data_IF_406142809116
#
_entry.id   IF_406142809116
#
_cell.length_a   1.000
_cell.length_b   1.000
_cell.length_c   1.000
_cell.angle_alpha   90.00
_cell.angle_beta   90.00
_cell.angle_gamma   90.00
#
_symmetry.space_group_name_H-M   'P 1'
#
loop_
_entity.id
_entity.type
_entity.pdbx_description
1 polymer ?
#
# COMPACT_ATOMS: atom_id res chain seq x y z
N UNK A 1 -6.88 -7.79 1.96
CA UNK A 1 -6.04 -9.00 2.88
C UNK A 1 -4.47 -8.97 2.83
N UNK A 2 -3.68 -9.24 3.51
CA UNK A 2 -2.11 -9.21 3.67
C UNK A 2 -2.20 -10.71 3.36
N UNK A 3 -0.61 -10.65 2.71
CA UNK A 3 -0.19 -11.94 2.14
C UNK A 3 -0.28 -13.03 2.97
N UNK A 4 -0.03 -12.23 4.53
CA UNK A 4 0.36 -13.50 5.75
C UNK A 4 -0.63 -13.88 5.99
N UNK A 5 -1.53 -13.31 6.39
CA UNK A 5 -3.76 -13.50 6.49
C UNK A 5 -3.80 -14.81 5.61
N UNK A 6 -3.48 -14.64 4.27
CA UNK A 6 -3.86 -15.53 3.22
C UNK A 6 -3.01 -16.39 3.67
N UNK A 7 -1.73 -16.54 3.46
CA UNK A 7 -1.21 -17.70 3.77
C UNK A 7 -1.57 -18.81 5.18
N UNK A 8 -1.87 -18.15 5.96
CA UNK A 8 -2.32 -18.53 7.26
C UNK A 8 -3.51 -19.51 6.94
N UNK A 9 -4.68 -18.90 6.44
CA UNK A 9 -5.98 -19.65 6.16
C UNK A 9 -5.64 -20.47 5.06
N UNK A 10 -4.63 -20.65 4.44
CA UNK A 10 -4.41 -21.63 3.28
C UNK A 10 -3.90 -22.42 3.59
N UNK A 11 -2.81 -22.43 4.84
CA UNK A 11 -2.37 -23.48 5.66
C UNK A 11 -3.57 -24.01 6.39
N UNK A 12 -4.05 -23.46 6.94
CA UNK A 12 -5.19 -23.82 7.93
C UNK A 12 -6.51 -24.73 7.14
N UNK A 13 -6.78 -24.10 5.51
CA UNK A 13 -7.83 -25.20 4.70
C UNK A 13 -6.66 -26.66 4.74
N UNK A 14 -5.78 -26.14 3.89
CA UNK A 14 -5.11 -27.61 3.31
C UNK A 14 -4.72 -28.59 4.60
N UNK A 15 -4.47 -28.10 6.05
CA UNK A 15 -4.21 -29.01 6.68
C UNK A 15 -5.67 -29.27 7.97
N UNK A 16 -6.42 -29.16 7.50
CA UNK A 16 -7.94 -29.56 7.37
C UNK A 16 -8.36 -30.58 6.59
N UNK A 17 -7.96 -29.91 5.47
CA UNK A 17 -8.15 -30.90 4.25
C UNK A 17 -7.59 -32.57 4.11
N UNK A 18 -6.40 -32.65 4.76
CA UNK A 18 -5.68 -33.72 5.08
C UNK A 18 -5.95 -33.72 6.49
N UNK A 19 -7.20 -33.80 6.82
CA UNK A 19 -7.82 -34.32 8.20
C UNK A 19 -6.75 -34.23 9.66
N UNK A 20 -5.87 -32.90 9.64
CA UNK A 20 -5.30 -32.67 10.92
C UNK A 20 -6.57 -31.61 11.70
N UNK A 21 -6.07 -32.11 13.28
CA UNK A 21 -6.29 -30.92 14.00
C UNK A 21 -5.71 -29.86 13.52
N UNK A 22 -6.88 -28.34 13.78
CA UNK A 22 -5.79 -27.07 13.28
C UNK A 22 -6.90 -26.21 14.40
N UNK A 23 -6.11 -25.56 15.36
CA UNK A 23 -6.52 -24.44 15.85
C UNK A 23 -6.08 -23.09 15.38
N UNK A 24 -7.27 -22.11 14.95
CA UNK A 24 -6.84 -20.59 14.70
C UNK A 24 -6.54 -19.85 15.86
N UNK A 25 -5.93 -19.17 15.75
CA UNK A 25 -5.64 -17.98 16.84
C UNK A 25 -5.65 -16.55 16.33
N UNK A 26 -6.38 -15.48 16.69
CA UNK A 26 -6.83 -14.55 16.57
C UNK A 26 -6.13 -13.28 17.60
N UNK A 27 -5.55 -12.20 17.09
CA UNK A 27 -5.20 -11.30 17.82
C UNK A 27 -6.41 -10.35 18.10
N UNK A 28 -7.14 -10.15 19.12
CA UNK A 28 -8.47 -9.21 19.05
C UNK A 28 -8.40 -8.32 19.85
N UNK A 29 -7.67 -8.36 20.83
CA UNK A 29 -6.96 -7.10 21.38
C UNK A 29 -5.56 -6.66 21.89
N UNK A 30 -4.69 -5.33 21.98
CA UNK A 30 -3.55 -4.89 22.61
C UNK A 30 -3.64 -3.98 23.29
N UNK A 31 -2.39 -3.78 23.87
CA UNK A 31 -2.12 -2.51 24.83
C UNK A 31 -0.32 -2.43 24.76
N UNK A 32 -0.38 -0.98 24.50
CA UNK A 32 1.17 -0.56 24.57
C UNK A 32 1.76 -1.32 23.65
N UNK A 33 2.89 -1.79 23.33
CA UNK A 33 3.68 -1.81 22.04
C UNK A 33 3.63 -3.08 21.87
N UNK A 34 2.48 -3.59 21.48
CA UNK A 34 2.14 -5.28 20.99
C UNK A 34 2.79 -5.51 19.54
N UNK A 35 3.54 -6.13 19.46
CA UNK A 35 4.16 -7.03 18.08
C UNK A 35 3.35 -6.61 16.96
N UNK A 36 2.31 -7.53 16.85
CA UNK A 36 1.35 -7.75 16.08
C UNK A 36 0.17 -6.60 16.10
N UNK A 37 -0.68 -6.36 14.98
CA UNK A 37 -2.30 -5.80 15.31
C UNK A 37 -3.38 -6.45 15.47
N UNK A 38 -4.96 -6.03 16.10
CA UNK A 38 -5.72 -6.95 15.99
C UNK A 38 -6.30 -7.41 15.08
N UNK A 39 -6.25 -8.34 14.87
CA UNK A 39 -6.79 -9.16 13.35
C UNK A 39 -5.35 -9.80 12.77
N UNK A 40 -4.42 -9.67 13.46
CA UNK A 40 -3.15 -11.09 13.13
C UNK A 40 -3.82 -12.44 13.55
N UNK A 41 -3.27 -13.41 12.84
CA UNK A 41 -3.64 -14.64 12.41
C UNK A 41 -2.97 -15.39 12.43
N UNK A 42 -3.12 -16.80 13.49
CA UNK A 42 -1.63 -17.82 13.11
C UNK A 42 -2.49 -19.31 13.42
N UNK A 43 -2.49 -19.91 12.82
CA UNK A 43 -2.45 -21.66 12.93
C UNK A 43 -2.02 -22.44 13.36
N UNK A 44 -2.32 -23.28 14.10
CA UNK A 44 -1.32 -24.41 14.89
C UNK A 44 -2.02 -25.52 14.52
N UNK A 45 -1.01 -26.33 13.82
CA UNK A 45 -1.76 -28.08 13.20
C UNK A 45 -1.71 -28.26 14.71
N UNK A 46 -2.11 -29.68 15.02
CA UNK A 46 -1.95 -30.31 15.78
C UNK A 46 -0.71 -31.41 16.53
N UNK A 47 0.01 -31.05 15.68
CA UNK A 47 1.58 -31.67 15.81
C UNK A 47 2.37 -30.11 16.37
N UNK A 48 2.13 -28.92 16.40
CA UNK A 48 2.64 -27.67 16.96
C UNK A 48 3.32 -27.38 15.25
N UNK A 49 3.00 -27.98 14.07
CA UNK A 49 3.78 -27.01 12.87
C UNK A 49 2.47 -25.63 12.63
N UNK A 50 3.11 -24.79 12.62
CA UNK A 50 2.33 -23.34 12.40
C UNK A 50 2.49 -22.37 11.41
N UNK A 51 2.07 -21.55 10.94
CA UNK A 51 1.95 -20.35 10.05
C UNK A 51 0.83 -19.22 10.10
N UNK A 52 1.75 -18.50 10.03
CA UNK A 52 1.67 -16.91 10.97
C UNK A 52 2.41 -16.33 12.04
N UNK A 53 1.22 -15.37 12.53
CA UNK A 53 2.46 -15.13 14.13
C UNK A 53 1.15 -14.11 15.28
N UNK A 54 1.27 -13.89 15.91
CA UNK A 54 0.23 -13.30 17.10
C UNK A 54 1.32 -12.10 17.83
N UNK A 55 2.74 -12.85 17.83
CA UNK A 55 3.37 -12.05 18.84
C UNK A 55 4.76 -11.91 18.20
N UNK A 56 5.45 -12.63 17.40
CA UNK A 56 6.25 -12.94 16.98
C UNK A 56 7.44 -13.54 17.37
N UNK A 57 7.09 -14.83 18.23
CA UNK A 57 7.95 -15.83 19.41
C UNK A 57 7.38 -16.26 20.44
N UNK A 58 7.44 -15.62 21.59
CA UNK A 58 7.43 -16.12 22.88
C UNK A 58 6.24 -16.97 23.37
N UNK A 59 4.66 -16.11 22.25
CA UNK A 59 3.79 -16.95 22.35
C UNK A 59 3.44 -17.65 21.95
N UNK A 60 3.88 -17.70 20.78
CA UNK A 60 3.99 -18.69 19.68
C UNK A 60 4.16 -20.00 20.57
N UNK A 61 5.46 -20.25 20.86
CA UNK A 61 5.64 -21.08 21.92
C UNK A 61 5.33 -21.97 22.76
N UNK A 62 4.48 -20.98 23.77
CA UNK A 62 3.46 -21.48 24.21
C UNK A 62 2.80 -22.49 23.90
N UNK A 63 1.82 -21.46 23.09
CA UNK A 63 0.54 -21.83 22.11
C UNK A 63 1.16 -23.90 21.82
N UNK A 64 2.00 -23.40 20.92
CA UNK A 64 2.33 -24.63 20.16
C UNK A 64 2.74 -26.16 21.75
N UNK A 65 3.49 -25.33 22.67
CA UNK A 65 3.80 -26.32 23.97
C UNK A 65 1.85 -27.29 24.36
N UNK A 66 1.27 -25.91 24.69
CA UNK A 66 0.11 -26.23 25.17
C UNK A 66 -1.18 -27.72 24.07
N UNK A 67 -0.90 -27.09 22.70
CA UNK A 67 -1.44 -28.11 21.46
C UNK A 67 -0.96 -29.28 21.84
N UNK A 68 0.27 -29.41 21.89
CA UNK A 68 1.31 -30.73 22.31
C UNK A 68 0.94 -31.27 23.45
N UNK A 69 1.17 -30.93 24.19
CA UNK A 69 0.25 -31.41 25.11
C UNK A 69 -1.52 -32.02 25.24
N UNK A 70 -1.96 -31.51 24.36
CA UNK A 70 -2.59 -32.08 24.39
C UNK A 70 -4.41 -31.05 24.79
N UNK A 71 -3.99 -29.66 24.77
CA UNK A 71 -4.88 -28.70 26.00
C UNK A 71 -5.11 -27.96 24.88
N UNK A 72 -6.51 -28.82 23.89
CA UNK A 72 -6.75 -28.20 22.83
C UNK A 72 -8.22 -27.56 23.48
N UNK A 73 -8.24 -26.29 22.95
CA UNK A 73 -10.00 -25.74 23.38
C UNK A 73 -11.01 -26.85 22.24
N UNK A 74 -12.05 -27.17 22.89
CA UNK A 74 -13.23 -27.29 21.96
C UNK A 74 -14.27 -26.76 21.61
N UNK A 75 -14.23 -25.55 22.50
CA UNK A 75 -15.47 -24.57 21.65
C UNK A 75 -14.33 -23.05 21.96
N UNK A 76 -14.59 -22.06 21.05
CA UNK A 76 -13.56 -20.77 21.08
C UNK A 76 -13.36 -20.67 22.20
N UNK A 77 -12.52 -19.44 22.93
CA UNK A 77 -12.18 -19.25 23.95
C UNK A 77 -11.28 -17.90 23.89
N UNK A 78 -10.97 -17.30 25.11
CA UNK A 78 -10.52 -15.86 25.15
C UNK A 78 -8.99 -16.51 26.18
N UNK A 79 -7.58 -16.07 25.55
CA UNK A 79 -6.51 -16.29 26.27
C UNK A 79 -5.98 -14.60 26.40
N UNK A 80 -5.47 -14.44 27.42
CA UNK A 80 -4.81 -13.46 28.09
C UNK A 80 -3.37 -13.86 28.05
N UNK A 81 -2.68 -13.10 27.73
CA UNK A 81 -1.03 -13.05 27.92
C UNK A 81 -0.48 -11.03 28.27
N UNK A 82 0.44 -11.72 29.24
CA UNK A 82 0.96 -9.95 30.12
C UNK A 82 0.19 -9.34 30.89
N UNK A 83 -0.73 -10.20 32.06
CA UNK A 83 -1.49 -9.30 32.53
C UNK A 83 -0.31 -9.33 34.26
N UNK A 84 0.64 -9.70 34.30
CA UNK A 84 1.76 -9.86 35.47
C UNK A 84 2.71 -8.89 34.58
N UNK A 85 3.46 -8.38 35.19
CA UNK A 85 5.01 -7.76 34.51
C UNK A 85 5.76 -8.73 34.65
N UNK A 86 5.77 -9.82 35.36
CA UNK A 86 6.78 -10.77 35.24
C UNK A 86 6.32 -11.67 33.91
N UNK A 87 4.99 -11.82 33.72
CA UNK A 87 4.35 -12.78 32.29
C UNK A 87 4.74 -11.89 31.09
N UNK A 88 5.03 -10.56 31.26
CA UNK A 88 5.33 -10.18 30.32
C UNK A 88 6.87 -10.01 30.00
N UNK A 89 7.43 -10.09 30.92
CA UNK A 89 8.73 -10.41 30.43
C UNK A 89 9.48 -11.67 30.51
N UNK A 90 8.80 -12.57 30.75
CA UNK A 90 8.54 -13.89 30.49
C UNK A 90 8.29 -14.22 29.00
N UNK A 91 7.41 -14.08 28.30
CA UNK A 91 6.60 -13.77 26.75
C UNK A 91 7.33 -12.24 25.74
N UNK A 92 8.53 -12.11 26.02
CA UNK A 92 9.23 -10.90 25.77
C UNK A 92 8.35 -9.67 25.44
N UNK A 93 7.34 -9.55 25.68
CA UNK A 93 6.47 -8.29 25.57
C UNK A 93 6.83 -7.34 26.23
N UNK A 94 7.66 -6.00 25.15
CA UNK A 94 8.00 -5.00 25.30
C UNK A 94 7.42 -3.93 26.48
N UNK A 95 8.00 -3.63 27.81
CA UNK A 95 7.20 -2.54 28.45
C UNK A 95 5.97 -2.69 28.80
N UNK A 96 5.62 -3.81 29.20
CA UNK A 96 4.11 -4.24 30.09
C UNK A 96 3.30 -3.96 29.16
N UNK A 97 3.21 -4.69 28.15
CA UNK A 97 2.14 -5.05 26.94
C UNK A 97 0.91 -6.20 27.20
N UNK A 98 0.44 -5.83 26.94
CA UNK A 98 -0.56 -7.42 27.17
C UNK A 98 -1.64 -7.55 25.87
N UNK A 99 -1.80 -8.89 25.65
CA UNK A 99 -2.70 -9.53 24.75
C UNK A 99 -3.25 -10.25 24.85
N UNK A 100 -4.59 -10.50 23.97
CA UNK A 100 -5.54 -11.26 24.10
C UNK A 100 -6.28 -11.50 22.58
N UNK A 101 -5.90 -12.71 22.87
CA UNK A 101 -6.38 -13.98 21.89
C UNK A 101 -7.50 -14.43 21.72
N UNK A 102 -8.40 -14.27 20.68
CA UNK A 102 -9.36 -15.61 20.54
C UNK A 102 -8.48 -16.90 19.81
N UNK A 103 -9.25 -18.10 20.55
CA UNK A 103 -8.63 -19.43 20.19
C UNK A 103 -9.21 -20.33 20.29
N UNK A 104 -9.44 -20.66 18.56
CA UNK A 104 -10.95 -20.81 17.98
C UNK A 104 -10.20 -22.48 17.39
N UNK A 105 -11.08 -23.64 17.69
CA UNK A 105 -10.46 -25.07 17.57
C UNK A 105 -11.53 -25.14 16.21
N UNK A 106 -10.75 -24.91 14.76
CA UNK A 106 -11.07 -24.98 13.38
C UNK A 106 -12.20 -26.49 13.01
N UNK A 107 -12.83 -26.32 13.44
CA UNK A 107 -14.16 -27.48 13.04
C UNK A 107 -14.63 -27.73 11.63
N UNK A 108 -15.16 -26.38 10.91
CA UNK A 108 -15.85 -26.30 9.54
C UNK A 108 -14.42 -25.36 8.81
N UNK A 109 -13.86 -26.03 8.09
CA UNK A 109 -12.52 -25.30 7.51
C UNK A 109 -13.62 -24.48 5.89
N UNK A 110 -15.00 -24.85 5.23
CA UNK A 110 -15.65 -24.47 4.11
C UNK A 110 -15.74 -22.87 4.26
N UNK A 111 -16.02 -22.56 5.67
CA UNK A 111 -16.07 -20.74 4.97
C UNK A 111 -14.91 -20.51 4.46
N UNK A 112 -13.39 -20.78 4.91
CA UNK A 112 -11.89 -20.35 4.42
C UNK A 112 -12.36 -20.53 2.91
N UNK A 113 -13.10 -21.46 2.34
CA UNK A 113 -13.16 -21.86 0.87
C UNK A 113 -13.81 -20.92 0.08
N UNK A 114 -15.17 -20.79 0.95
CA UNK A 114 -16.12 -19.45 0.29
C UNK A 114 -15.21 -18.27 0.66
N UNK A 115 -14.44 -18.03 1.62
CA UNK A 115 -13.75 -16.54 1.31
C UNK A 115 -12.83 -16.37 0.24
N UNK A 116 -12.15 -17.33 -0.06
CA UNK A 116 -10.89 -17.16 -1.25
C UNK A 116 -11.99 -16.94 -2.41
N UNK A 117 -13.16 -17.96 -2.58
CA UNK A 117 -13.88 -17.67 -3.69
C UNK A 117 -14.46 -16.02 -3.55
N UNK A 118 -14.81 -15.30 -2.65
CA UNK A 118 -15.28 -14.27 -2.62
C UNK A 118 -14.30 -12.98 -3.20
N UNK A 119 -13.17 -13.14 -2.41
CA UNK A 119 -11.72 -12.47 -2.00
C UNK A 119 -11.21 -12.55 -3.41
N UNK A 120 -11.03 -13.70 -4.56
CA UNK A 120 -10.59 -13.91 -5.54
C UNK A 120 -11.51 -12.94 -6.60
N UNK A 121 -13.38 -12.77 -6.73
CA UNK A 121 -13.67 -11.37 -7.37
C UNK A 121 -13.88 -10.41 -7.07
N UNK A 122 -12.95 -9.99 -5.77
CA UNK A 122 -12.73 -8.43 -5.55
C UNK A 122 -13.75 -8.06 -4.19
N UNK A 123 -14.46 -9.04 -3.93
CA UNK A 123 -15.31 -9.07 -3.18
C UNK A 123 -15.00 -8.86 -1.02
N UNK A 124 -15.58 -8.02 -0.59
CA UNK A 124 -15.12 -8.23 0.84
C UNK A 124 -15.93 -8.74 2.01
N UNK A 125 -15.91 -9.84 2.49
CA UNK A 125 -16.39 -10.27 3.53
C UNK A 125 -16.15 -10.19 5.11
N UNK A 126 -16.90 -10.21 5.65
CA UNK A 126 -17.56 -10.00 7.26
C UNK A 126 -17.18 -11.81 7.78
N UNK A 127 -16.27 -11.96 8.59
CA UNK A 127 -16.77 -13.58 8.86
C UNK A 127 -17.02 -13.05 10.67
N UNK A 128 -18.23 -13.50 10.94
CA UNK A 128 -18.57 -13.57 12.29
C UNK A 128 -18.14 -15.19 12.70
N UNK A 129 -17.22 -14.79 14.14
CA UNK A 129 -17.28 -15.81 14.98
C UNK A 129 -18.41 -16.05 16.16
N UNK A 130 -19.15 -17.06 16.51
CA UNK A 130 -19.69 -17.32 17.78
C UNK A 130 -18.96 -18.03 18.90
N UNK A 131 -18.83 -17.18 19.99
CA UNK A 131 -18.12 -17.81 21.27
C UNK A 131 -18.50 -19.03 21.39
N UNK A 132 -19.69 -19.52 21.84
CA UNK A 132 -20.50 -20.31 22.98
C UNK A 132 -20.35 -22.03 21.81
N UNK A 133 -20.05 -21.90 20.55
CA UNK A 133 -20.30 -22.95 19.57
C UNK A 133 -19.54 -23.43 18.59
N UNK A 134 -18.59 -22.05 18.31
CA UNK A 134 -17.80 -21.94 17.06
C UNK A 134 -18.44 -21.54 16.07
N UNK A 135 -19.35 -21.61 15.54
CA UNK A 135 -20.56 -21.23 14.63
C UNK A 135 -19.25 -20.34 13.56
N UNK A 136 -19.03 -20.12 12.61
CA UNK A 136 -18.73 -19.11 11.91
C UNK A 136 -20.36 -18.66 10.58
N UNK A 137 -20.40 -17.70 10.32
CA UNK A 137 -21.32 -16.75 9.24
C UNK A 137 -20.52 -15.67 8.67
N UNK A 138 -20.74 -15.69 7.33
CA UNK A 138 -20.15 -15.05 6.49
C UNK A 138 -21.10 -14.00 5.58
N UNK A 139 -20.59 -12.50 5.88
CA UNK A 139 -21.36 -11.70 5.28
C UNK A 139 -20.95 -10.56 4.64
N UNK A 140 -21.49 -9.99 3.39
CA UNK A 140 -20.83 -8.69 3.17
C UNK A 140 -20.30 -7.80 4.00
N UNK A 141 -19.06 -7.33 3.76
CA UNK A 141 -18.19 -6.79 4.96
C UNK A 141 -17.96 -4.74 3.83
N UNK A 142 -17.21 -3.67 5.04
CA UNK A 142 -17.19 -2.67 4.16
C UNK A 142 -15.87 -2.56 4.31
N UNK A 143 -14.73 -1.92 3.34
CA UNK A 143 -13.94 -1.16 3.53
C UNK A 143 -13.15 -0.97 5.16
N UNK A 144 -14.14 -0.33 5.52
CA UNK A 144 -13.53 0.67 7.16
C UNK A 144 -14.08 -0.27 8.15
N UNK A 145 -14.44 -1.55 7.88
CA UNK A 145 -15.21 -2.70 9.09
C UNK A 145 -13.62 -2.65 10.00
N UNK A 146 -13.72 -1.54 11.18
CA UNK A 146 -12.83 -2.26 12.71
C UNK A 146 -13.42 -3.90 12.72
N UNK A 147 -12.03 -4.36 13.34
CA UNK A 147 -12.30 -5.86 14.09
C UNK A 147 -13.05 -5.66 15.13
N UNK A 148 -14.28 -6.10 15.25
CA UNK A 148 -15.20 -5.84 16.80
C UNK A 148 -15.11 -7.56 17.57
N UNK A 149 -15.06 -7.38 18.70
CA UNK A 149 -14.84 -8.38 19.99
C UNK A 149 -15.92 -7.93 20.96
N UNK A 150 -16.98 -8.34 20.86
CA UNK A 150 -17.59 -7.94 22.67
C UNK A 150 -17.38 -8.79 23.61
N UNK A 151 -16.95 -10.40 23.42
CA UNK A 151 -16.87 -11.49 24.16
C UNK A 151 -17.80 -12.60 23.65
N UNK A 152 -18.81 -12.52 23.50
CA UNK A 152 -19.80 -13.27 22.46
C UNK A 152 -19.80 -13.84 21.16
N UNK A 153 -19.16 -12.64 20.38
CA UNK A 153 -18.93 -12.83 18.65
C UNK A 153 -17.21 -11.98 18.62
N UNK A 154 -16.64 -12.53 17.46
CA UNK A 154 -15.58 -12.16 17.13
C UNK A 154 -15.65 -12.35 15.67
N UNK A 155 -15.64 -10.54 15.41
CA UNK A 155 -16.20 -10.29 13.49
C UNK A 155 -14.63 -9.90 13.06
N UNK A 156 -14.42 -9.64 11.93
CA UNK A 156 -13.01 -9.97 11.23
C UNK A 156 -13.46 -9.79 9.31
N UNK A 157 -12.95 -8.60 9.13
CA UNK A 157 -13.43 -8.38 7.32
C UNK A 157 -12.44 -8.53 6.80
N UNK A 158 -12.46 -9.50 6.02
CA UNK A 158 -11.21 -10.00 4.87
C UNK A 158 -11.42 -9.16 3.30
N UNK A 159 -11.04 -8.93 2.87
CA UNK A 159 -10.98 -8.61 1.45
C UNK A 159 -9.88 -9.33 0.39
N UNK A 160 -9.84 -8.61 -0.96
CA UNK A 160 -8.90 -8.92 -1.95
C UNK A 160 -7.41 -8.79 -1.17
N UNK A 161 -6.07 -8.88 -2.58
CA UNK A 161 -5.22 -8.43 -2.15
C UNK A 161 -4.96 -6.86 -1.98
N UNK A 162 -4.63 -6.14 -1.26
CA UNK A 162 -3.94 -4.75 -1.85
C UNK A 162 -2.94 -4.84 -3.60
N UNK A 163 -3.50 -3.78 -4.40
CA UNK A 163 -3.37 -3.92 -5.11
C UNK A 163 -3.15 -2.51 -5.59
N UNK A 164 -1.58 -2.35 -6.54
CA UNK A 164 -1.45 -0.92 -6.58
C UNK A 164 -0.85 -1.02 -8.75
N UNK A 165 -1.67 -0.68 -9.42
CA UNK A 165 -1.78 -0.40 -10.92
C UNK A 165 -0.62 0.97 -10.90
N UNK A 166 0.41 0.81 -11.03
CA UNK A 166 1.51 2.07 -11.77
C UNK A 166 1.08 2.23 -13.15
N UNK A 167 0.73 3.22 -13.66
CA UNK A 167 0.53 3.95 -15.28
C UNK A 167 1.89 4.39 -16.03
N UNK A 168 2.10 4.35 -16.68
CA UNK A 168 3.76 4.13 -16.93
C UNK A 168 5.29 3.74 -16.48
N UNK A 169 6.02 3.26 -17.01
CA UNK A 169 7.39 2.54 -16.84
C UNK A 169 8.48 2.78 -16.58
N UNK A 170 8.40 4.27 -15.98
CA UNK A 170 9.49 5.04 -15.71
C UNK A 170 10.69 4.85 -14.38
N UNK A 171 11.60 5.75 -14.25
CA UNK A 171 12.01 5.34 -13.23
C UNK A 171 11.34 5.33 -11.98
N UNK A 172 10.40 6.52 -11.76
CA UNK A 172 10.11 6.74 -10.38
C UNK A 172 9.14 5.64 -10.26
N UNK A 173 8.15 5.13 -11.50
CA UNK A 173 7.43 4.03 -11.09
C UNK A 173 8.15 2.66 -10.52
N UNK A 174 8.97 2.52 -11.09
CA UNK A 174 9.86 1.23 -10.27
C UNK A 174 10.46 1.48 -8.95
N UNK A 175 10.68 2.90 -8.46
CA UNK A 175 11.07 3.41 -7.44
C UNK A 175 9.92 3.15 -6.19
N UNK A 176 8.33 3.50 -7.01
CA UNK A 176 7.30 2.91 -6.49
C UNK A 176 6.73 1.52 -6.15
N UNK A 177 7.15 1.23 -7.28
CA UNK A 177 6.76 -0.58 -7.27
C UNK A 177 8.05 -1.41 -6.34
N UNK A 178 9.04 -1.37 -6.21
CA UNK A 178 10.06 -1.11 -4.83
C UNK A 178 9.55 -1.12 -3.28
N UNK A 179 9.09 -0.05 -2.88
CA UNK A 179 8.48 0.24 -1.48
C UNK A 179 7.05 -0.41 -1.66
N UNK A 180 6.55 -0.38 -2.76
CA UNK A 180 5.22 -0.69 -2.35
C UNK A 180 4.65 -2.04 -2.07
N UNK A 181 6.00 -3.12 -3.05
CA UNK A 181 6.30 -4.65 -2.64
C UNK A 181 6.39 -5.00 -1.80
N UNK A 182 7.79 -4.39 -0.94
CA UNK A 182 8.00 -4.21 0.16
C UNK A 182 6.97 -4.08 1.46
N UNK A 183 5.80 -3.22 0.82
CA UNK A 183 4.81 -3.48 1.80
C UNK A 183 3.22 -4.01 1.11
N UNK A 184 3.45 -5.20 0.64
CA UNK A 184 2.60 -6.29 0.35
C UNK A 184 1.70 -5.54 -0.11
N UNK A 185 2.09 -4.79 -1.49
CA UNK A 185 0.96 -4.59 -2.66
C UNK A 185 1.10 -5.90 -3.64
N UNK A 186 0.30 -6.11 -4.48
CA UNK A 186 0.29 -6.39 -5.63
C UNK A 186 0.78 -5.59 -6.47
N UNK A 187 2.11 -5.04 -7.13
CA UNK A 187 2.33 -4.35 -7.93
C UNK A 187 2.50 -4.62 -9.72
N UNK A 188 1.59 -3.91 -10.24
CA UNK A 188 1.13 -3.75 -11.58
C UNK A 188 1.44 -2.97 -12.58
N UNK A 189 1.99 -2.59 -13.62
CA UNK A 189 2.47 -1.88 -14.49
C UNK A 189 1.95 -1.89 -15.58
N UNK A 190 1.40 -1.09 -16.28
CA UNK A 190 0.99 -0.59 -17.40
C UNK A 190 1.95 0.51 -18.33
N UNK A 191 2.46 0.11 -19.76
CA UNK A 191 3.36 0.94 -20.25
C UNK A 191 2.72 0.14 -21.45
N UNK A 192 2.41 1.11 -22.51
CA UNK A 192 2.27 0.58 -24.12
C UNK A 192 3.54 0.25 -24.50
N UNK A 193 4.77 0.77 -23.70
CA UNK A 193 5.70 0.61 -24.77
C UNK A 193 6.82 -0.38 -24.34
N UNK A 194 6.75 -1.66 -25.58
CA UNK A 194 7.42 -2.90 -25.10
C UNK A 194 8.87 -2.40 -24.49
N UNK A 195 9.49 -1.22 -24.58
CA UNK A 195 10.81 -0.82 -24.29
C UNK A 195 11.18 -0.80 -22.86
N UNK A 196 9.97 -0.61 -22.25
CA UNK A 196 10.46 -0.47 -20.54
C UNK A 196 10.12 -1.69 -20.18
N UNK A 197 9.67 -3.08 -20.75
CA UNK A 197 9.32 -4.29 -20.34
C UNK A 197 10.45 -5.02 -19.78
N UNK A 198 11.25 -4.70 -20.84
CA UNK A 198 13.04 -5.50 -20.27
C UNK A 198 13.73 -4.74 -18.86
N UNK A 199 13.41 -3.63 -18.94
CA UNK A 199 13.83 -3.52 -17.79
C UNK A 199 13.16 -3.78 -16.62
N UNK A 200 11.89 -4.21 -16.46
CA UNK A 200 11.33 -4.37 -15.14
C UNK A 200 11.31 -5.99 -14.53
N UNK A 201 11.79 -5.69 -13.46
CA UNK A 201 12.51 -7.04 -12.49
C UNK A 201 10.98 -7.75 -12.68
N UNK A 202 10.67 -9.15 -12.61
CA UNK A 202 9.13 -9.55 -12.45
C UNK A 202 8.82 -9.92 -10.96
N UNK A 203 9.96 -9.84 -10.32
CA UNK A 203 9.58 -9.83 -8.62
C UNK A 203 9.60 -9.22 -7.82
N UNK A 204 9.51 -7.77 -8.69
CA UNK A 204 9.12 -6.45 -7.97
C UNK A 204 7.52 -6.22 -8.46
N UNK A 205 7.36 -6.23 -10.02
CA UNK A 205 6.01 -5.64 -10.13
C UNK A 205 5.43 -6.98 -11.78
N UNK A 206 4.25 -7.14 -12.05
CA UNK A 206 3.77 -7.73 -13.18
C UNK A 206 3.62 -6.59 -14.34
N UNK A 207 4.17 -6.77 -15.56
CA UNK A 207 3.97 -5.96 -16.59
C UNK A 207 2.17 -6.77 -16.95
N UNK A 208 1.16 -5.56 -17.36
CA UNK A 208 0.36 -5.38 -18.02
C UNK A 208 0.36 -5.09 -19.48
N UNK A 209 -0.08 -5.57 -20.46
CA UNK A 209 0.55 -5.21 -21.95
C UNK A 209 -0.69 -3.97 -22.09
N UNK A 210 -1.01 -3.99 -23.39
CA UNK A 210 -1.96 -3.15 -23.90
C UNK A 210 -2.45 -1.25 -23.04
N UNK A 211 -3.49 -0.64 -23.70
CA UNK A 211 -3.54 0.74 -23.27
C UNK A 211 -3.83 0.82 -21.99
N UNK A 212 -4.00 2.31 -21.10
CA UNK A 212 -4.25 2.16 -19.69
C UNK A 212 -5.85 1.87 -19.68
N UNK A 213 -6.95 2.33 -20.33
CA UNK A 213 -7.85 2.18 -20.26
C UNK A 213 -8.11 1.15 -20.16
N UNK A 214 -7.72 0.32 -21.55
CA UNK A 214 -8.35 -1.03 -21.13
C UNK A 214 -7.86 -2.08 -19.71
N UNK A 215 -6.19 -1.56 -19.56
CA UNK A 215 -5.84 -2.35 -19.01
C UNK A 215 -6.88 -2.09 -17.51
N UNK A 216 -7.28 -0.87 -17.07
CA UNK A 216 -7.84 -0.46 -15.74
C UNK A 216 -9.29 -1.10 -15.64
N UNK A 217 -9.50 -1.57 -17.51
CA UNK A 217 -11.17 -2.02 -17.14
C UNK A 217 -10.83 -3.58 -16.93
N UNK A 218 -9.90 -4.67 -17.20
CA UNK A 218 -9.41 -6.10 -17.72
C UNK A 218 -8.74 -6.24 -15.61
N UNK A 219 -8.89 -5.19 -15.49
CA UNK A 219 -7.78 -5.63 -13.87
C UNK A 219 -9.18 -6.34 -13.25
N UNK A 220 -10.55 -5.92 -13.07
CA UNK A 220 -11.52 -5.68 -12.34
C UNK A 220 -11.19 -5.25 -11.31
N UNK A 221 -11.23 -3.87 -11.02
CA UNK A 221 -10.45 -2.44 -10.26
C UNK A 221 -12.03 -2.86 -9.00
N UNK A 222 -11.03 -3.01 -7.86
CA UNK A 222 -12.36 -2.78 -6.46
C UNK A 222 -12.21 -1.63 -5.93
N UNK A 223 -12.36 -2.05 -4.47
CA UNK A 223 -11.95 -1.04 -3.20
C UNK A 223 -10.49 -1.21 -2.60
N UNK A 224 -9.94 -1.94 -3.04
CA UNK A 224 -8.48 -2.51 -2.58
C UNK A 224 -7.19 -2.03 -3.96
N UNK A 225 -7.88 -2.15 -4.67
CA UNK A 225 -7.21 -1.17 -5.65
C UNK A 225 -6.64 0.25 -5.79
N UNK A 226 -5.10 0.61 -5.67
CA UNK A 226 -4.40 2.01 -6.27
C UNK A 226 -4.36 2.02 -7.16
N UNK A 227 -4.86 3.11 -7.99
CA UNK A 227 -3.78 3.21 -9.74
C UNK A 227 -3.42 5.01 -9.61
N UNK A 228 -2.39 4.75 -9.84
CA UNK A 228 -1.06 6.16 -10.18
C UNK A 228 -0.51 6.36 -11.26
N UNK A 229 -1.10 7.00 -12.09
CA UNK A 229 -0.65 7.88 -13.21
C UNK A 229 1.01 8.60 -13.37
N UNK A 230 1.44 8.56 -13.78
CA UNK A 230 3.17 8.52 -13.11
C UNK A 230 4.06 8.61 -14.69
N UNK A 231 3.32 8.74 -15.66
CA UNK A 231 3.72 8.73 -17.00
C UNK A 231 3.90 10.43 -17.04
N UNK A 232 4.89 10.76 -17.93
CA UNK A 232 4.84 12.17 -18.85
C UNK A 232 3.95 12.88 -20.00
N UNK A 233 3.83 11.63 -20.48
CA UNK A 233 2.40 11.71 -21.61
C UNK A 233 1.15 11.75 -21.18
N UNK A 234 0.75 12.51 -21.21
CA UNK A 234 -0.89 13.22 -20.75
C UNK A 234 -1.97 12.67 -21.43
N UNK A 235 -1.49 11.95 -22.75
CA UNK A 235 -2.60 11.01 -23.53
C UNK A 235 -2.58 9.51 -22.28
N UNK A 236 -1.79 8.95 -22.07
CA UNK A 236 -1.53 7.77 -21.66
C UNK A 236 -1.93 8.10 -19.82
N UNK A 237 -1.89 9.30 -19.21
CA UNK A 237 -2.61 9.48 -17.91
C UNK A 237 -4.09 9.31 -17.92
N UNK A 238 -4.13 10.42 -18.99
CA UNK A 238 -5.43 10.79 -19.28
C UNK A 238 -6.82 9.52 -19.35
N UNK A 239 -6.31 8.83 -20.31
CA UNK A 239 -6.62 7.17 -20.24
C UNK A 239 -7.29 6.66 -19.17
N UNK A 240 -6.08 6.47 -18.46
CA UNK A 240 -6.62 5.38 -17.32
C UNK A 240 -7.17 6.05 -16.77
N UNK A 241 -7.20 7.62 -16.15
CA UNK A 241 -7.30 8.50 -14.96
C UNK A 241 -9.25 8.48 -15.58
N UNK A 242 -9.62 8.47 -16.83
CA UNK A 242 -10.98 8.51 -16.83
C UNK A 242 -11.73 6.81 -16.47
N UNK A 243 -10.97 6.18 -16.50
CA UNK A 243 -11.37 4.79 -16.15
C UNK A 243 -11.13 4.48 -14.58
N UNK A 244 -10.34 5.05 -14.22
CA UNK A 244 -9.99 4.64 -12.80
C UNK A 244 -10.99 5.42 -11.78
N UNK A 245 -11.32 6.84 -12.29
CA UNK A 245 -12.18 7.89 -12.02
C UNK A 245 -13.35 7.23 -11.24
N UNK A 246 -14.24 6.44 -12.53
CA UNK A 246 -15.13 5.87 -12.40
C UNK A 246 -15.91 4.74 -11.84
N UNK A 247 -14.18 4.36 -10.98
CA UNK A 247 -14.21 2.38 -10.63
C UNK A 247 -14.32 2.61 -9.20
N UNK A 248 -14.12 1.71 -8.67
CA UNK A 248 -14.27 1.75 -7.00
C UNK A 248 -13.08 1.78 -6.47
N UNK A 249 -12.01 1.99 -7.17
CA UNK A 249 -10.31 2.39 -6.63
C UNK A 249 -10.13 3.42 -5.28
N UNK A 250 -10.09 2.67 -4.20
CA UNK A 250 -9.54 3.50 -3.42
C UNK A 250 -8.65 4.40 -3.07
N UNK A 251 -7.77 5.05 -4.42
CA UNK A 251 -7.03 5.77 -4.35
C UNK A 251 -6.87 5.53 -5.53
N UNK A 252 -6.61 7.43 -6.49
CA UNK A 252 -5.97 7.33 -7.92
C UNK A 252 -5.64 8.56 -7.42
N UNK A 253 -4.03 8.61 -8.12
CA UNK A 253 -3.63 9.45 -8.43
C UNK A 253 -2.92 9.81 -9.03
N UNK A 254 -2.47 11.01 -9.14
CA UNK A 254 -1.61 11.54 -10.37
C UNK A 254 -0.23 12.70 -10.28
N UNK A 255 0.84 12.22 -10.59
CA UNK A 255 1.92 13.38 -10.72
C UNK A 255 1.85 14.54 -11.49
N UNK A 256 2.54 15.47 -11.08
CA UNK A 256 2.23 16.88 -11.36
C UNK A 256 2.44 17.67 -11.06
N UNK A 257 2.79 18.91 -11.14
CA UNK A 257 2.91 20.44 -10.43
C UNK A 257 1.58 20.87 -10.23
N UNK A 258 1.11 21.50 -9.42
CA UNK A 258 -0.22 21.96 -9.05
C UNK A 258 -1.28 22.22 -9.92
N UNK A 259 -1.01 23.33 -11.02
CA UNK A 259 -0.84 23.93 -11.89
C UNK A 259 -1.12 22.67 -12.82
N UNK A 260 -0.59 21.53 -12.97
CA UNK A 260 -1.05 20.61 -14.03
C UNK A 260 -1.88 19.91 -13.52
N UNK A 261 -2.15 19.63 -11.92
CA UNK A 261 -2.85 18.83 -11.50
C UNK A 261 -4.64 19.82 -11.57
N UNK A 262 -4.61 20.80 -12.12
CA UNK A 262 -5.81 21.79 -11.80
C UNK A 262 -6.06 21.68 -13.35
N UNK A 263 -5.47 22.07 -13.96
CA UNK A 263 -5.58 21.80 -15.83
C UNK A 263 -6.22 20.36 -15.97
N UNK A 264 -5.45 19.34 -15.43
CA UNK A 264 -5.45 17.85 -15.53
C UNK A 264 -6.85 17.51 -15.05
N UNK A 265 -7.92 18.02 -14.20
CA UNK A 265 -9.09 18.10 -13.62
C UNK A 265 -10.53 18.57 -14.31
N UNK A 266 -9.77 19.65 -14.95
CA UNK A 266 -10.80 20.95 -15.95
C UNK A 266 -10.39 19.93 -17.25
N UNK A 267 -9.24 19.00 -17.79
CA UNK A 267 -9.70 18.66 -18.97
C UNK A 267 -10.36 17.31 -18.97
N UNK A 268 -10.44 16.68 -17.38
CA UNK A 268 -10.90 15.21 -17.40
C UNK A 268 -12.67 15.52 -17.34
N UNK A 269 -12.95 16.92 -16.87
CA UNK A 269 -14.25 17.41 -17.16
C UNK A 269 -15.07 17.48 -18.02
N UNK A 270 -14.16 17.68 -18.90
CA UNK A 270 -14.76 17.81 -20.61
C UNK A 270 -14.66 16.36 -21.21
N UNK A 271 -14.51 15.31 -20.54
CA UNK A 271 -14.71 13.82 -20.90
C UNK A 271 -15.63 13.43 -20.10
N UNK A 272 -16.72 13.74 -19.52
CA UNK A 272 -17.74 13.45 -19.08
C UNK A 272 -17.74 13.02 -17.52
N UNK A 273 -16.69 13.28 -16.66
CA UNK A 273 -16.09 13.14 -15.33
C UNK A 273 -17.37 13.99 -14.58
N UNK A 274 -17.58 13.60 -14.01
CA UNK A 274 -18.63 14.43 -12.86
C UNK A 274 -17.39 15.46 -11.72
N UNK A 275 -18.04 16.50 -11.28
CA UNK A 275 -17.39 16.91 -10.09
C UNK A 275 -16.54 15.84 -9.21
N UNK A 276 -17.78 15.11 -7.92
CA UNK A 276 -17.28 14.12 -7.37
C UNK A 276 -16.46 13.23 -7.81
N UNK A 277 -16.45 12.56 -8.88
CA UNK A 277 -15.46 12.06 -9.74
C UNK A 277 -14.24 12.41 -9.98
N UNK A 278 -14.06 13.81 -10.30
CA UNK A 278 -12.79 14.38 -10.21
C UNK A 278 -12.06 14.79 -8.78
N UNK A 279 -12.94 15.23 -7.92
CA UNK A 279 -12.59 15.64 -6.45
C UNK A 279 -11.64 14.44 -5.84
N UNK A 280 -12.15 13.32 -6.27
CA UNK A 280 -11.19 11.59 -5.98
C UNK A 280 -10.13 11.81 -6.56
N UNK A 281 -9.39 12.69 -7.29
CA UNK A 281 -8.00 12.37 -7.77
C UNK A 281 -7.06 13.24 -7.03
N UNK A 282 -6.26 12.23 -6.39
CA UNK A 282 -4.78 12.90 -5.77
C UNK A 282 -3.81 13.50 -6.72
N UNK A 283 -4.01 14.63 -6.84
CA UNK A 283 -3.08 15.31 -7.41
C UNK A 283 -2.36 17.12 -7.26
N UNK A 284 -1.19 17.37 -6.53
CA UNK A 284 0.34 16.27 -6.67
C UNK A 284 -0.36 15.41 -5.95
N UNK A 285 0.09 14.23 -6.75
CA UNK A 285 0.39 12.94 -5.34
C UNK A 285 1.29 12.58 -4.68
N UNK A 286 1.39 12.07 -3.78
CA UNK A 286 2.34 12.08 -2.20
C UNK A 286 2.06 13.43 -1.15
N UNK A 287 2.92 13.05 -0.40
CA UNK A 287 3.06 13.87 0.55
C UNK A 287 3.98 15.42 0.90
N UNK A 288 3.75 16.01 1.39
CA UNK A 288 4.70 17.20 1.47
C UNK A 288 6.07 16.89 2.01
N UNK A 289 6.68 15.72 1.35
CA UNK A 289 7.85 15.53 2.58
C UNK A 289 9.72 16.06 2.37
N UNK A 290 9.19 17.47 1.21
CA UNK A 290 10.14 17.94 0.54
C UNK A 290 11.40 17.54 -0.30
N UNK A 291 10.78 15.98 -0.88
CA UNK A 291 11.58 14.99 -1.75
C UNK A 291 11.80 15.84 -3.17
N UNK A 292 13.03 15.38 -3.65
CA UNK A 292 13.55 15.91 -4.72
C UNK A 292 13.85 14.67 -6.04
N UNK A 293 14.30 13.55 -4.99
CA UNK A 293 15.03 12.49 -5.87
C UNK A 293 14.16 11.35 -6.48
N UNK A 294 13.50 10.56 -7.10
CA UNK A 294 12.71 9.24 -7.38
C UNK A 294 12.46 8.93 -6.49
N UNK A 295 13.81 8.28 -5.50
CA UNK A 295 13.59 7.79 -4.78
C UNK A 295 12.55 8.03 -3.62
N UNK A 296 12.99 9.23 -3.01
CA UNK A 296 12.31 10.46 -2.37
C UNK A 296 10.82 10.62 -2.57
N UNK A 297 10.46 10.95 -3.91
CA UNK A 297 8.90 11.37 -4.56
C UNK A 297 8.39 9.97 -3.97
N UNK A 298 8.88 8.58 -4.61
CA UNK A 298 8.08 7.24 -4.29
C UNK A 298 8.17 7.09 -3.05
N UNK A 299 8.75 7.68 -1.81
CA UNK A 299 8.49 7.51 -0.84
C UNK A 299 7.09 7.98 0.03
N UNK A 300 7.64 9.47 -0.47
CA UNK A 300 6.21 10.56 -0.52
C UNK A 300 4.76 10.15 -1.21
N UNK A 301 4.75 9.44 -2.49
CA UNK A 301 3.67 8.77 -2.95
C UNK A 301 3.05 7.37 -2.44
N UNK A 302 4.41 6.56 -1.83
CA UNK A 302 3.49 5.37 -0.91
C UNK A 302 3.36 5.84 0.39
N UNK A 303 3.56 6.45 1.18
CA UNK A 303 3.30 7.09 2.24
C UNK A 303 1.50 7.87 2.07
N UNK A 304 1.57 8.35 1.11
CA UNK A 304 0.23 8.97 1.49
C UNK A 304 -0.95 7.72 0.51
N UNK A 305 -0.67 6.77 0.22
CA UNK A 305 -1.42 5.20 -0.20
C UNK A 305 -1.92 4.88 0.59
N UNK A 306 -0.90 4.40 1.86
CA UNK A 306 -0.82 3.80 2.96
C UNK A 306 -1.47 4.42 4.08
N UNK A 307 -1.50 6.22 4.19
CA UNK A 307 -2.29 6.83 4.80
C UNK A 307 -3.68 6.56 3.91
N UNK A 308 -4.13 6.56 3.29
CA UNK A 308 -5.36 6.51 2.28
C UNK A 308 -5.80 4.76 2.97
N UNK A 309 -5.31 4.14 2.74
CA UNK A 309 -5.54 2.31 3.01
C UNK A 309 -6.15 2.62 3.99
N UNK A 310 -5.01 3.32 5.16
CA UNK A 310 -5.74 3.21 6.53
C UNK A 310 -6.50 3.98 6.94
N UNK A 311 -6.92 4.94 6.51
CA UNK A 311 -8.24 5.76 6.67
C UNK A 311 -7.72 7.26 7.47
N UNK A 312 -6.49 7.19 7.04
CA UNK A 312 -5.84 8.64 8.05
C UNK A 312 -6.10 9.81 7.15
N UNK A 313 -5.83 10.83 7.82
CA UNK A 313 -6.48 12.06 7.08
C UNK A 313 -5.11 12.57 6.69
N UNK A 314 -5.38 13.25 5.53
CA UNK A 314 -3.77 13.86 4.63
C UNK A 314 -3.47 14.99 5.28
N UNK A 315 -2.76 15.61 6.23
CA UNK A 315 -2.41 16.88 6.89
C UNK A 315 -1.54 17.03 6.28
N UNK A 316 -0.56 16.24 6.03
CA UNK A 316 0.94 16.81 5.57
C UNK A 316 1.04 17.39 3.44
N UNK A 317 -0.03 17.66 3.46
CA UNK A 317 -0.58 18.08 1.54
C UNK A 317 0.16 19.27 1.38
N UNK A 318 1.17 19.36 0.27
CA UNK A 318 1.83 20.74 0.14
C UNK A 318 0.26 21.96 -0.21
N UNK A 319 0.68 22.77 0.61
CA UNK A 319 0.09 24.18 1.19
C UNK A 319 -0.46 24.83 -0.18
N UNK A 320 -1.32 25.60 -0.76
CA UNK A 320 -1.84 26.41 -1.90
C UNK A 320 -0.57 27.60 -1.48
N UNK A 321 0.04 27.79 -2.48
CA UNK A 321 0.98 28.96 -2.44
C UNK A 321 0.07 29.95 -2.59
N UNK A 322 0.26 31.19 -1.97
CA UNK A 322 -1.04 32.66 -1.67
C UNK A 322 -0.03 33.40 -3.20
N UNK A 323 0.24 32.93 -3.92
CA UNK A 323 1.14 34.44 -4.53
C UNK A 323 0.02 35.66 -4.40
N UNK A 324 1.09 36.65 -3.12
CA UNK A 324 0.44 38.12 -3.39
C UNK A 324 0.99 38.58 -3.95
N UNK A 325 -0.61 38.95 -4.97
CA UNK A 325 -0.31 39.74 -6.10
C UNK A 325 -0.23 41.44 -5.89
N UNK A 326 1.60 41.44 -5.02
CA UNK A 326 1.32 43.20 -4.89
C UNK A 326 2.72 43.03 -5.02
N UNK A 327 3.51 42.92 -6.50
CA UNK A 327 4.66 43.42 -6.44
C UNK A 327 4.72 43.30 -7.92
N UNK A 328 3.80 43.62 -8.95
CA UNK A 328 4.21 44.31 -10.10
C UNK A 328 3.00 45.51 -10.75
N UNK A 329 3.65 46.57 -9.41
CA UNK A 329 2.90 47.89 -10.12
C UNK A 329 3.55 49.43 -9.51
N UNK A 330 4.87 49.25 -9.72
CA UNK A 330 5.60 51.05 -10.47
C UNK A 330 6.92 50.33 -11.06
N UNK A 331 7.71 50.73 -11.69
CA UNK A 331 8.07 51.26 -12.40
C UNK A 331 8.23 51.94 -14.04
N UNK A 332 7.21 52.27 -14.42
CA UNK A 332 7.47 52.89 -15.90
C UNK A 332 7.59 54.19 -15.80
N UNK A 333 8.93 54.67 -16.15
CA UNK A 333 9.40 55.48 -16.10
C UNK A 333 10.23 55.94 -17.35
N UNK A 334 9.83 56.42 -18.18
CA UNK A 334 10.54 56.83 -19.76
C UNK A 334 12.09 57.59 -19.39
N UNK A 335 12.94 57.19 -19.81
CA UNK A 335 13.97 58.49 -20.45
C UNK A 335 14.85 58.01 -21.45
N UNK A 336 14.28 58.68 -22.92
CA UNK A 336 15.11 58.48 -23.82
C UNK A 336 16.42 58.99 -24.10
N UNK A 337 17.01 58.36 -25.23
CA UNK A 337 18.21 58.93 -25.97
C UNK A 337 19.64 59.43 -25.24
N UNK A 338 20.89 58.90 -26.05
CA UNK A 338 21.48 59.32 -26.74
C UNK A 338 22.72 58.38 -26.89
N UNK A 339 23.33 58.65 -28.22
CA UNK A 339 24.08 57.64 -29.19
C UNK A 339 25.76 58.13 -28.15
N UNK A 340 27.06 57.61 -28.65
CA UNK A 340 28.15 57.60 -28.71
C UNK A 340 28.70 56.76 -29.52
N UNK A 341 29.23 56.78 -30.54
CA UNK A 341 30.41 55.71 -31.42
C UNK A 341 31.98 55.92 -30.92
N UNK A 342 32.64 54.50 -30.53
CA UNK A 342 34.13 54.55 -30.82
C UNK A 342 34.73 53.33 -30.60
N UNK A 343 34.94 52.02 -31.58
CA UNK A 343 36.44 51.59 -32.24
C UNK A 343 37.79 51.42 -31.59
N UNK A 344 38.16 50.24 -31.97
CA UNK A 344 39.30 50.12 -31.89
C UNK A 344 39.85 49.58 -30.72
N UNK A 345 40.50 48.35 -30.82
CA UNK A 345 42.07 47.82 -31.72
C UNK A 345 42.05 46.43 -31.71
N UNK A 346 42.31 45.04 -32.30
CA UNK A 346 43.28 44.23 -32.12
C UNK A 346 44.51 44.06 -32.03
N UNK A 347 44.66 42.50 -31.05
CA UNK A 347 45.73 41.71 -31.96
C UNK A 347 46.20 40.70 -30.94
N UNK A 348 46.26 39.44 -31.26
CA UNK A 348 47.05 38.85 -31.43
C UNK A 348 47.98 38.00 -30.57
N UNK A 349 47.82 36.26 -30.25
CA UNK A 349 49.23 35.93 -30.27
C UNK A 349 49.21 35.19 -29.51
N UNK A 350 49.49 33.46 -29.18
CA UNK A 350 50.14 32.89 -29.46
C UNK A 350 50.20 31.23 -29.06
N UNK A 351 49.96 30.37 -29.80
CA UNK A 351 50.49 28.70 -29.04
C UNK A 351 51.65 28.80 -29.30
N UNK A 352 51.93 27.83 -28.22
CA UNK A 352 52.61 26.54 -28.33
C UNK A 352 52.69 25.49 -27.33
N UNK A 353 52.50 24.47 -28.40
CA UNK A 353 52.76 22.49 -28.04
C UNK A 353 53.97 22.43 -27.14
N UNK A 354 53.49 21.50 -26.17
CA UNK A 354 54.29 20.25 -25.64
C UNK A 354 53.95 19.69 -24.70
N UNK A 355 53.91 18.49 -25.12
CA UNK A 355 54.17 17.05 -24.45
C UNK A 355 53.33 16.65 -22.99
N UNK A 356 53.06 15.28 -23.37
CA UNK A 356 53.13 13.97 -22.78
C UNK A 356 53.29 13.58 -21.21
N UNK A 357 53.09 13.23 -20.47
CA UNK A 357 53.25 12.07 -20.01
C UNK A 357 51.50 11.09 -19.02
N UNK A 358 52.33 9.93 -19.74
CA UNK A 358 51.58 8.52 -18.90
C UNK A 358 52.15 8.40 -18.02
N UNK A 359 51.31 7.59 -16.69
CA UNK A 359 52.04 6.76 -16.24
C UNK A 359 50.92 6.72 -14.55
N UNK A 360 50.56 5.43 -14.01
CA UNK A 360 49.44 5.02 -13.64
C UNK A 360 49.18 4.61 -12.37
N UNK A 361 48.14 3.85 -12.05
CA UNK A 361 48.02 2.58 -11.05
C UNK A 361 47.26 3.04 -9.52
N UNK A 362 46.00 2.43 -9.39
CA UNK A 362 45.97 1.67 -8.65
C UNK A 362 44.43 1.02 -8.73
#
# INVERSE_FOLDING_TARGET
>A
MESADISVLKHALDWRTAAHAVTLVTVVRTWGSAPRPPGALLAIRGDGVVAGSVSGGCVEDDLIDRIRRGERAMAPRLIRYGVSREEAARFGLPCGGTLELVEEPLTDARWIARLFDCTARGELVRRELRMVDGAVSLRAGERNDALHFDGNTLAVTFGPRWRLLLIGAGQLSMCVAGIARALDFEVLVCDPREEFRALLDASVARWLPGMPDDVVLDIGVDAHTAIVALTHDPKLDDMALMEALRSDAFYVGALGSRRNSQKRRERLQEFDLSARQTARLHGPVGLHIGGQTPAEIAVSIVAEIVAVKNGIPLLQKKREEQHDATAESSLDGDTSCSSATSSDTSATRSSPSSQARVCPIA
#
